data_IF_418988344980
#
_entry.id   IF_418988344980
#
_cell.length_a   1.000
_cell.length_b   1.000
_cell.length_c   1.000
_cell.angle_alpha   90.00
_cell.angle_beta   90.00
_cell.angle_gamma   90.00
#
_symmetry.space_group_name_H-M   'P 1'
#
loop_
_entity.id
_entity.type
_entity.pdbx_description
1 polymer ?
#
# COMPACT_ATOMS: atom_id res chain seq x y z
N UNK A 1 -40.85 -0.65 -60.44
CA UNK A 1 -40.30 -1.84 -60.82
C UNK A 1 -39.05 -1.90 -62.19
N UNK A 2 -38.40 -3.40 -61.69
CA UNK A 2 -37.13 -3.54 -62.57
C UNK A 2 -36.06 -2.98 -61.75
N UNK A 3 -35.43 -4.15 -61.01
CA UNK A 3 -33.66 -4.18 -60.54
C UNK A 3 -33.31 -4.89 -61.73
N UNK A 4 -31.47 -3.74 -62.06
CA UNK A 4 -30.90 -5.09 -62.88
C UNK A 4 -29.39 -5.14 -62.41
N UNK A 5 -29.03 -6.62 -62.21
CA UNK A 5 -27.54 -6.61 -61.43
C UNK A 5 -27.31 -7.38 -62.65
N UNK A 6 -25.57 -7.29 -62.68
CA UNK A 6 -24.25 -7.43 -63.60
C UNK A 6 -23.55 -8.00 -62.95
N UNK A 7 -23.15 -9.21 -62.52
CA UNK A 7 -21.89 -9.35 -61.63
C UNK A 7 -20.84 -9.58 -63.17
N UNK A 8 -19.83 -9.57 -63.04
CA UNK A 8 -18.57 -10.29 -63.51
C UNK A 8 -17.49 -10.73 -63.01
N UNK A 9 -16.93 -11.77 -63.16
CA UNK A 9 -16.12 -13.04 -62.77
C UNK A 9 -14.54 -12.36 -61.83
N UNK A 10 -14.45 -12.60 -60.98
CA UNK A 10 -13.55 -13.83 -60.51
C UNK A 10 -11.85 -13.39 -61.00
N UNK A 11 -11.23 -12.98 -59.88
CA UNK A 11 -9.71 -12.96 -60.18
C UNK A 11 -9.15 -13.40 -58.79
N UNK A 12 -9.42 -15.05 -58.77
CA UNK A 12 -8.36 -15.30 -57.31
C UNK A 12 -6.85 -14.99 -57.48
N UNK A 13 -6.21 -14.56 -56.11
CA UNK A 13 -4.80 -14.97 -56.08
C UNK A 13 -4.64 -15.20 -54.44
N UNK A 14 -4.56 -16.27 -54.03
CA UNK A 14 -3.73 -16.44 -52.27
C UNK A 14 -2.67 -16.45 -52.27
N UNK A 15 -2.46 -15.54 -50.97
CA UNK A 15 -0.95 -16.12 -50.64
C UNK A 15 -0.82 -15.15 -49.03
N UNK A 16 -1.33 -16.08 -47.77
CA UNK A 16 -0.40 -16.49 -46.53
C UNK A 16 -0.30 -14.88 -46.27
N UNK A 17 -1.57 -14.45 -44.47
CA UNK A 17 -1.21 -13.99 -43.30
C UNK A 17 0.04 -14.30 -42.81
N UNK A 18 0.91 -13.36 -42.71
CA UNK A 18 1.65 -13.25 -41.32
C UNK A 18 1.74 -11.97 -40.75
N UNK A 19 0.77 -11.83 -39.91
CA UNK A 19 0.90 -10.91 -39.10
C UNK A 19 1.13 -11.59 -37.15
N UNK A 20 2.76 -12.17 -37.36
CA UNK A 20 2.78 -12.20 -36.11
C UNK A 20 3.24 -11.57 -34.89
N UNK A 21 2.60 -11.44 -34.50
CA UNK A 21 2.11 -10.17 -33.03
C UNK A 21 3.63 -9.42 -32.52
N UNK A 22 4.19 -8.27 -32.73
CA UNK A 22 5.17 -7.88 -31.78
C UNK A 22 4.33 -7.75 -30.73
N UNK A 23 5.05 -8.78 -29.28
CA UNK A 23 4.55 -9.05 -28.18
C UNK A 23 4.69 -7.53 -27.38
N UNK A 24 3.66 -6.89 -27.56
CA UNK A 24 2.84 -5.74 -26.68
C UNK A 24 2.47 -6.65 -24.92
N UNK A 25 3.18 -5.99 -24.35
CA UNK A 25 3.67 -6.58 -23.48
C UNK A 25 1.78 -6.25 -22.28
N UNK A 26 0.64 -7.14 -22.84
CA UNK A 26 -0.67 -6.86 -22.46
C UNK A 26 -0.87 -7.33 -21.04
N UNK A 27 -0.09 -6.48 -20.44
CA UNK A 27 -0.44 -6.50 -19.01
C UNK A 27 -2.12 -6.12 -18.87
N UNK A 28 -3.01 -7.26 -18.76
CA UNK A 28 -4.37 -7.21 -18.91
C UNK A 28 -4.89 -5.68 -17.98
N UNK A 29 -6.46 -5.22 -17.97
CA UNK A 29 -7.00 -4.62 -17.00
C UNK A 29 -7.11 -5.21 -15.50
N UNK A 30 -6.39 -5.90 -14.75
CA UNK A 30 -6.34 -6.37 -13.68
C UNK A 30 -5.58 -5.94 -12.48
N UNK A 31 -5.84 -5.41 -11.89
CA UNK A 31 -4.73 -4.43 -10.69
C UNK A 31 -5.57 -3.18 -10.65
N UNK A 32 -6.27 -3.17 -9.85
CA UNK A 32 -6.26 -1.42 -9.66
C UNK A 32 -5.48 -1.40 -8.60
N UNK A 33 -3.94 -0.80 -8.60
CA UNK A 33 -3.47 0.18 -7.76
C UNK A 33 -4.23 0.65 -7.01
N UNK A 34 -4.69 0.19 -5.76
CA UNK A 34 -5.33 0.96 -5.04
C UNK A 34 -3.98 2.37 -4.79
N UNK A 35 -5.70 3.30 -4.03
CA UNK A 35 -4.93 4.45 -3.75
C UNK A 35 -3.20 4.83 -3.66
N UNK A 36 -2.74 5.31 -4.17
CA UNK A 36 -1.08 5.34 -4.28
C UNK A 36 -0.82 5.81 -2.60
N UNK A 37 0.17 5.09 -1.46
CA UNK A 37 0.67 5.14 -0.68
C UNK A 37 -0.66 5.64 0.69
N UNK A 38 -1.60 4.97 1.07
CA UNK A 38 -2.14 4.69 1.95
C UNK A 38 -1.07 4.40 3.13
N UNK A 39 -0.53 5.68 3.74
CA UNK A 39 0.48 5.84 4.76
C UNK A 39 0.41 4.57 5.59
N UNK A 40 0.83 3.72 6.03
CA UNK A 40 0.78 2.70 6.41
C UNK A 40 2.26 3.04 7.88
N UNK A 41 1.52 3.79 8.48
CA UNK A 41 2.70 4.67 9.49
C UNK A 41 2.12 3.83 10.88
N UNK A 42 3.19 2.86 11.09
CA UNK A 42 3.29 2.23 12.43
C UNK A 42 2.73 3.26 13.81
N UNK A 43 3.13 4.17 13.52
CA UNK A 43 2.55 5.28 15.00
C UNK A 43 1.39 5.66 14.51
N UNK A 44 0.46 6.03 13.09
CA UNK A 44 -0.69 6.20 13.60
C UNK A 44 -1.87 4.89 13.32
N UNK A 45 -1.25 3.67 13.23
CA UNK A 45 -2.03 2.57 14.09
C UNK A 45 -1.89 2.51 15.24
N UNK A 46 -1.37 2.70 16.07
CA UNK A 46 -0.91 2.36 17.36
C UNK A 46 -1.39 3.54 18.29
N UNK A 47 -1.82 4.60 17.74
CA UNK A 47 -2.62 5.77 17.69
C UNK A 47 -4.29 5.59 18.27
N UNK A 48 -4.62 4.88 16.82
CA UNK A 48 -6.16 4.09 17.10
C UNK A 48 -6.28 2.92 17.54
N UNK A 49 -5.64 2.28 17.75
CA UNK A 49 -5.54 0.97 18.86
C UNK A 49 -6.01 1.54 20.24
N UNK A 50 -4.77 2.40 21.02
CA UNK A 50 -5.27 2.87 22.06
C UNK A 50 -6.37 3.49 22.74
N UNK A 51 -7.03 4.48 21.09
CA UNK A 51 -8.06 5.37 21.51
C UNK A 51 -9.62 4.23 21.34
N UNK A 52 -9.38 3.02 20.93
CA UNK A 52 -10.37 1.84 21.39
C UNK A 52 -10.13 1.44 22.80
N UNK A 53 -9.32 1.54 23.56
CA UNK A 53 -9.49 1.02 25.04
C UNK A 53 -9.74 2.05 26.03
N UNK A 54 -10.64 1.52 27.26
CA UNK A 54 -11.51 1.90 28.02
C UNK A 54 -10.45 2.72 28.87
N UNK A 55 -9.73 3.95 28.44
CA UNK A 55 -8.26 4.13 29.14
C UNK A 55 -8.73 5.26 30.52
N UNK A 56 -8.12 4.87 31.43
CA UNK A 56 -8.38 6.16 32.61
C UNK A 56 -7.92 7.20 32.22
N UNK A 57 -8.60 8.50 32.97
CA UNK A 57 -7.91 9.80 32.30
C UNK A 57 -6.38 9.98 32.37
N UNK A 58 -5.84 9.22 33.78
CA UNK A 58 -4.42 9.17 33.77
C UNK A 58 -3.42 8.16 33.07
N UNK A 59 -4.24 7.36 32.07
CA UNK A 59 -3.59 6.69 31.57
C UNK A 59 -3.44 7.15 29.90
N UNK A 60 -4.85 7.84 29.66
CA UNK A 60 -4.57 8.72 28.63
C UNK A 60 -3.74 9.18 28.11
N UNK A 61 -3.64 10.34 29.24
CA UNK A 61 -2.87 11.39 29.50
C UNK A 61 -1.18 10.78 29.44
N UNK A 62 -1.07 9.73 30.05
CA UNK A 62 0.36 8.71 29.70
C UNK A 62 0.65 8.48 28.38
N UNK A 63 -0.68 8.18 27.84
CA UNK A 63 -0.62 7.31 26.01
C UNK A 63 -0.45 8.55 25.25
N UNK A 64 -1.09 9.70 25.41
CA UNK A 64 -1.26 10.94 24.79
C UNK A 64 0.51 11.31 24.81
N UNK A 65 1.17 11.35 25.51
CA UNK A 65 2.18 11.88 25.92
C UNK A 65 3.26 11.05 25.10
N UNK A 66 3.14 9.34 25.19
CA UNK A 66 4.19 8.82 24.42
C UNK A 66 4.22 8.69 23.26
N UNK A 67 3.18 8.78 22.89
CA UNK A 67 2.35 9.04 21.21
C UNK A 67 2.86 9.99 20.68
N UNK A 68 2.67 11.41 21.36
CA UNK A 68 3.29 13.09 20.53
C UNK A 68 4.41 12.30 20.70
N UNK A 69 5.17 12.06 21.75
CA UNK A 69 6.64 12.08 21.55
C UNK A 69 7.22 11.40 20.65
N UNK A 70 6.64 10.17 20.36
CA UNK A 70 6.90 9.39 18.85
C UNK A 70 7.08 10.41 17.72
N UNK A 71 5.48 10.67 17.38
CA UNK A 71 5.15 11.57 16.56
C UNK A 71 6.03 12.46 15.87
N UNK A 72 6.50 13.38 17.11
CA UNK A 72 7.46 14.74 17.06
C UNK A 72 9.66 14.13 16.62
N UNK A 73 9.44 12.90 17.04
CA UNK A 73 10.79 12.36 17.07
C UNK A 73 11.10 11.88 15.37
N UNK A 74 9.71 11.38 15.02
CA UNK A 74 9.61 10.97 13.30
C UNK A 74 9.11 12.22 12.55
N UNK A 75 9.12 13.19 12.90
CA UNK A 75 8.19 14.32 12.00
C UNK A 75 9.40 14.60 10.80
N UNK A 76 10.92 14.63 10.51
CA UNK A 76 11.54 14.60 9.77
C UNK A 76 11.46 13.62 8.75
N UNK A 77 11.80 12.22 9.60
CA UNK A 77 11.94 11.01 8.70
C UNK A 77 10.71 10.73 8.29
N UNK A 78 9.34 11.85 8.27
CA UNK A 78 8.15 11.57 7.10
C UNK A 78 8.06 12.09 5.98
N UNK A 79 8.68 13.55 6.43
CA UNK A 79 8.52 15.06 5.62
C UNK A 79 9.87 14.21 4.68
N UNK A 80 11.00 13.96 4.79
CA UNK A 80 12.19 13.06 4.15
C UNK A 80 11.46 12.15 3.23
N UNK A 81 10.50 10.89 3.76
CA UNK A 81 9.96 9.66 3.24
C UNK A 81 8.80 10.41 2.09
N UNK A 82 8.35 11.22 2.39
CA UNK A 82 7.57 12.43 1.51
C UNK A 82 8.46 13.11 -0.15
N UNK A 83 9.46 13.56 0.46
CA UNK A 83 10.58 13.90 -0.65
C UNK A 83 10.66 13.28 -1.41
N UNK A 84 11.52 11.98 -1.02
CA UNK A 84 12.03 10.93 -1.52
C UNK A 84 11.17 9.81 -2.42
N UNK A 85 9.74 10.05 -1.82
CA UNK A 85 9.08 9.46 -2.87
C UNK A 85 8.18 10.13 -4.11
N UNK A 86 8.13 11.48 -4.08
CA UNK A 86 7.52 12.68 -4.77
C UNK A 86 9.11 12.08 -6.09
N UNK A 87 10.54 12.75 -5.74
CA UNK A 87 11.65 12.43 -6.39
C UNK A 87 11.47 11.21 -7.77
N UNK A 88 11.07 9.77 -6.75
CA UNK A 88 11.01 8.69 -7.65
C UNK A 88 9.78 9.06 -8.70
N UNK A 89 8.96 9.49 -8.18
CA UNK A 89 7.60 9.60 -8.69
C UNK A 89 7.99 10.81 -10.28
N UNK A 90 8.61 11.44 -9.76
CA UNK A 90 9.13 13.01 -10.89
C UNK A 90 10.11 12.06 -12.05
N UNK A 91 10.87 10.64 -11.71
CA UNK A 91 11.87 10.23 -12.74
C UNK A 91 10.67 9.27 -13.53
N UNK A 92 9.57 9.24 -14.09
CA UNK A 92 8.74 8.41 -14.78
C UNK A 92 8.95 8.72 -16.00
N UNK A 93 9.57 10.08 -16.43
CA UNK A 93 10.01 10.22 -18.10
C UNK A 93 11.33 10.10 -18.32
N UNK A 94 12.50 10.09 -17.55
CA UNK A 94 13.66 10.15 -17.62
C UNK A 94 14.27 9.20 -16.31
N UNK A 95 14.33 7.99 -15.98
CA UNK A 95 14.43 7.13 -14.87
C UNK A 95 16.50 7.32 -14.59
N UNK A 96 17.04 7.65 -13.69
CA UNK A 96 17.74 7.48 -13.40
C UNK A 96 18.11 6.47 -12.25
N UNK A 97 18.90 4.84 -12.93
CA UNK A 97 19.30 3.80 -12.16
C UNK A 97 19.60 4.02 -10.69
N UNK A 98 20.85 4.58 -10.97
CA UNK A 98 21.69 5.23 -9.78
C UNK A 98 20.99 5.90 -8.53
N UNK A 99 20.62 6.60 -8.84
CA UNK A 99 19.42 7.31 -7.78
C UNK A 99 18.40 7.23 -7.71
N UNK A 100 17.58 6.06 -8.16
CA UNK A 100 16.28 5.24 -7.95
C UNK A 100 16.82 4.44 -6.46
N UNK A 101 17.79 4.07 -7.25
CA UNK A 101 18.37 2.79 -5.98
C UNK A 101 18.74 3.53 -4.52
N UNK A 102 19.66 4.11 -4.63
CA UNK A 102 19.91 5.63 -3.50
C UNK A 102 18.77 5.83 -2.74
N UNK A 103 17.68 6.34 -3.47
CA UNK A 103 16.70 6.69 -2.83
C UNK A 103 15.73 5.27 -2.44
N UNK A 104 15.95 4.47 -2.99
CA UNK A 104 15.40 2.97 -2.35
C UNK A 104 15.70 2.57 -1.02
N UNK A 105 17.35 2.68 -1.31
CA UNK A 105 18.06 2.16 0.46
C UNK A 105 18.07 3.81 1.28
N UNK A 106 17.62 4.59 0.95
CA UNK A 106 17.28 5.57 2.34
C UNK A 106 16.19 5.55 2.66
N UNK A 107 14.71 5.33 1.60
CA UNK A 107 13.44 4.69 1.86
C UNK A 107 13.74 3.85 3.38
N UNK A 108 14.66 2.52 2.75
CA UNK A 108 14.69 1.19 3.64
C UNK A 108 15.00 1.85 5.06
N UNK A 109 16.28 2.30 5.10
CA UNK A 109 16.73 2.66 6.53
C UNK A 109 15.56 3.78 7.30
N UNK A 110 15.39 4.77 6.14
CA UNK A 110 14.21 5.44 7.57
C UNK A 110 12.57 4.55 7.46
N UNK A 111 12.45 3.91 7.26
CA UNK A 111 11.12 2.72 7.45
C UNK A 111 11.65 1.72 8.62
N UNK A 112 12.94 1.55 8.22
CA UNK A 112 13.41 0.73 9.38
C UNK A 112 13.26 1.50 10.92
N UNK A 113 14.18 2.53 10.85
CA UNK A 113 14.26 2.89 12.15
C UNK A 113 12.38 3.96 12.50
N UNK A 114 11.71 3.99 11.77
CA UNK A 114 10.11 4.32 12.31
C UNK A 114 9.60 3.30 12.66
N UNK A 115 9.22 1.95 12.39
CA UNK A 115 9.26 0.71 12.81
C UNK A 115 9.48 0.67 14.13
N UNK A 116 10.98 0.45 14.29
CA UNK A 116 11.33 0.64 15.86
C UNK A 116 11.12 1.20 16.58
N UNK A 117 10.92 2.71 16.59
CA UNK A 117 10.41 4.07 17.50
C UNK A 117 8.75 3.28 17.70
N UNK A 118 8.28 2.74 16.46
CA UNK A 118 6.92 2.36 16.92
C UNK A 118 6.65 1.50 17.70
N UNK A 119 7.99 0.44 17.57
CA UNK A 119 7.44 -1.06 18.68
C UNK A 119 7.95 -0.64 20.21
N UNK A 120 8.89 0.38 20.04
CA UNK A 120 9.17 0.72 21.68
C UNK A 120 8.01 2.02 22.01
N UNK A 121 7.73 2.55 21.62
CA UNK A 121 6.70 3.17 21.62
C UNK A 121 5.48 2.67 22.26
N UNK A 122 4.90 1.39 21.73
CA UNK A 122 4.13 0.31 21.84
C UNK A 122 4.44 -0.63 23.10
N UNK A 123 5.67 -1.02 23.08
CA UNK A 123 5.44 -1.54 24.58
C UNK A 123 5.58 -0.54 25.65
N UNK A 124 6.03 0.94 25.80
CA UNK A 124 5.64 1.73 26.86
C UNK A 124 4.42 1.98 26.84
N UNK A 125 3.34 2.05 25.77
CA UNK A 125 1.55 1.93 25.67
C UNK A 125 1.04 0.84 26.80
N UNK A 126 1.79 -0.34 26.52
CA UNK A 126 1.22 -1.60 26.62
C UNK A 126 1.99 -1.94 28.42
N UNK A 127 2.51 -1.26 28.83
CA UNK A 127 3.20 -1.34 30.13
C UNK A 127 2.36 -0.19 31.05
N UNK A 128 1.55 0.48 30.56
CA UNK A 128 0.10 1.59 31.10
C UNK A 128 -0.94 0.66 30.79
N UNK A 129 -1.36 -0.61 30.45
CA UNK A 129 -2.45 -0.85 30.53
C UNK A 129 -2.50 -2.14 31.52
N UNK A 130 -3.60 -1.75 32.00
CA UNK A 130 -3.86 -2.94 33.08
C UNK A 130 -4.41 -4.29 32.26
N UNK A 131 -4.52 -5.59 33.15
CA UNK A 131 -4.55 -6.83 32.16
C UNK A 131 -6.02 -6.93 31.83
N UNK A 132 -6.76 -6.50 32.05
CA UNK A 132 -8.36 -6.69 30.97
C UNK A 132 -8.02 -5.81 29.43
N UNK A 133 -7.49 -4.51 29.74
CA UNK A 133 -7.30 -4.10 28.41
C UNK A 133 -6.13 -4.45 27.86
N UNK A 134 -5.41 -5.15 28.23
CA UNK A 134 -4.76 -5.70 27.18
C UNK A 134 -5.10 -7.29 27.01
N UNK A 135 -5.74 -7.52 27.33
CA UNK A 135 -6.54 -8.77 26.87
C UNK A 135 -7.73 -8.26 25.70
N UNK A 136 -8.28 -7.09 25.98
CA UNK A 136 -9.24 -6.27 25.04
C UNK A 136 -8.09 -5.91 23.42
N UNK A 137 -6.98 -5.65 24.39
CA UNK A 137 -6.14 -5.06 22.67
C UNK A 137 -5.57 -6.28 21.88
N UNK A 138 -5.13 -7.67 22.64
CA UNK A 138 -5.20 -8.44 22.16
C UNK A 138 -5.99 -9.46 21.09
N UNK A 139 -7.54 -9.11 21.42
CA UNK A 139 -8.31 -9.56 20.92
C UNK A 139 -8.55 -8.51 19.41
N UNK A 140 -8.31 -7.12 19.90
CA UNK A 140 -8.62 -6.38 18.75
C UNK A 140 -7.27 -6.32 17.67
N UNK A 141 -6.21 -6.76 18.30
CA UNK A 141 -5.04 -7.25 17.23
C UNK A 141 -5.58 -8.27 16.34
N UNK A 142 -5.77 -9.63 17.14
CA UNK A 142 -6.63 -11.04 16.57
C UNK A 142 -7.26 -10.45 15.47
N UNK A 143 -8.50 -9.65 15.57
CA UNK A 143 -9.51 -9.42 14.87
C UNK A 143 -9.31 -8.90 13.44
N UNK A 144 -8.09 -7.96 14.16
CA UNK A 144 -7.55 -7.58 12.44
C UNK A 144 -6.77 -8.08 11.82
N UNK A 145 -5.96 -9.31 12.29
CA UNK A 145 -4.78 -10.36 11.49
C UNK A 145 -6.13 -10.80 10.53
N UNK A 146 -6.91 -11.40 11.23
CA UNK A 146 -8.30 -12.23 11.08
C UNK A 146 -8.48 -11.43 9.48
N UNK A 147 -9.53 -10.33 9.78
CA UNK A 147 -9.63 -9.29 8.69
C UNK A 147 -8.91 -9.17 7.42
N UNK A 148 -7.54 -8.86 7.71
CA UNK A 148 -6.51 -8.69 6.52
C UNK A 148 -6.17 -9.81 6.04
N UNK A 149 -6.36 -11.15 7.15
CA UNK A 149 -6.35 -12.69 6.24
C UNK A 149 -7.15 -13.09 5.24
N UNK A 150 -8.29 -12.68 5.58
CA UNK A 150 -9.93 -12.68 4.67
C UNK A 150 -9.50 -11.65 3.52
N UNK A 151 -9.38 -10.29 3.49
CA UNK A 151 -9.17 -9.52 2.76
C UNK A 151 -8.15 -10.50 1.20
N UNK A 152 -7.12 -11.12 1.47
CA UNK A 152 -5.63 -11.55 0.90
C UNK A 152 -6.47 -13.03 0.25
N UNK A 153 -7.66 -13.55 1.06
CA UNK A 153 -8.20 -14.56 0.25
C UNK A 153 -9.18 -14.46 -0.83
N UNK A 154 -10.23 -13.65 -0.18
CA UNK A 154 -11.35 -13.15 -1.18
C UNK A 154 -10.22 -12.12 -2.26
N UNK A 155 -9.61 -11.58 -2.77
CA UNK A 155 -9.06 -10.95 -4.23
C UNK A 155 -8.30 -11.73 -4.55
N UNK A 156 -8.24 -13.55 -4.74
CA UNK A 156 -7.70 -14.55 -5.78
C UNK A 156 -9.32 -15.33 -5.88
N UNK A 157 -10.24 -15.00 -6.35
CA UNK A 157 -11.46 -15.65 -7.11
C UNK A 157 -11.54 -14.63 -8.00
N UNK A 158 -10.83 -15.11 -9.86
CA UNK A 158 -11.59 -14.79 -10.66
C UNK A 158 -12.98 -14.47 -10.65
N UNK A 159 -13.73 -14.19 -10.83
CA UNK A 159 -15.17 -14.08 -11.45
C UNK A 159 -15.10 -14.69 -12.44
N UNK A 160 -15.77 -15.90 -12.92
CA UNK A 160 -15.78 -16.62 -13.88
C UNK A 160 -16.06 -16.21 -14.23
#
# INVERSE_FOLDING_TARGET
MFINRKNWLVGAAAAAAITASAATWSMGPGGSMGPPGGDHDPGRMLAHMADQLDLSSEQKATVESLLSASRQGNEANRQRLQELREELMAMHGNFDADRAQQIANEIGEITGSMVFAASKTWSEVYKVLDEEQRQELDELMAKRQAQRGKWRKGGSEPDA
#
